data_IF_558225168419
#
_entry.id   IF_558225168419
#
_cell.length_a   1.000
_cell.length_b   1.000
_cell.length_c   1.000
_cell.angle_alpha   90.00
_cell.angle_beta   90.00
_cell.angle_gamma   90.00
#
_symmetry.space_group_name_H-M   'P 1'
#
loop_
_entity.id
_entity.type
_entity.pdbx_description
1 polymer ?
#
# COMPACT_ATOMS: atom_id res chain seq x y z
N UNK A 1 21.57 9.71 -17.45
CA UNK A 1 21.35 8.55 -17.47
C UNK A 1 20.13 8.21 -17.66
N UNK A 2 19.42 7.59 -18.30
CA UNK A 2 17.73 7.16 -18.63
C UNK A 2 17.75 6.39 -17.39
N UNK A 3 16.73 7.02 -16.72
CA UNK A 3 15.43 6.28 -15.38
C UNK A 3 14.57 4.90 -16.27
N UNK A 4 14.68 5.21 -17.49
CA UNK A 4 13.75 4.01 -18.22
C UNK A 4 14.54 2.87 -19.65
N UNK A 5 14.67 1.74 -19.42
CA UNK A 5 15.56 1.20 -20.38
C UNK A 5 14.46 -0.13 -20.61
N UNK A 6 14.43 -0.19 -22.11
CA UNK A 6 13.55 -1.17 -22.09
C UNK A 6 14.16 -2.63 -22.62
N UNK A 7 15.86 -2.65 -23.12
CA UNK A 7 16.16 -3.83 -23.09
C UNK A 7 16.34 -4.27 -21.70
N UNK A 8 16.84 -3.74 -20.74
CA UNK A 8 16.94 -4.42 -19.11
C UNK A 8 15.64 -4.37 -18.63
N UNK A 9 14.53 -3.73 -19.42
CA UNK A 9 13.23 -3.81 -18.74
C UNK A 9 12.37 -5.54 -19.27
N UNK A 10 12.81 -6.07 -20.88
CA UNK A 10 12.05 -6.76 -21.21
C UNK A 10 13.71 -8.17 -20.66
N UNK A 11 14.68 -8.04 -20.27
CA UNK A 11 15.63 -8.95 -19.77
C UNK A 11 15.07 -9.55 -18.37
N UNK A 12 14.32 -8.49 -17.22
CA UNK A 12 14.09 -8.27 -16.20
C UNK A 12 12.84 -8.53 -15.68
N UNK A 13 11.78 -8.72 -16.61
CA UNK A 13 10.88 -8.73 -16.77
C UNK A 13 9.97 -9.75 -15.99
N UNK A 14 9.68 -10.25 -14.76
CA UNK A 14 9.48 -11.55 -14.37
C UNK A 14 8.42 -11.33 -13.10
N UNK A 15 7.44 -12.23 -12.63
CA UNK A 15 6.26 -12.37 -11.85
C UNK A 15 7.68 -11.83 -10.18
N UNK A 16 6.86 -11.12 -9.34
CA UNK A 16 7.66 -11.51 -8.21
C UNK A 16 6.36 -10.03 -7.29
N UNK A 17 6.73 -10.47 -6.08
CA UNK A 17 6.43 -9.86 -5.17
C UNK A 17 6.52 -7.99 -4.79
N UNK A 18 5.23 -7.69 -4.47
CA UNK A 18 5.20 -5.82 -4.09
C UNK A 18 6.07 -5.50 -2.89
N UNK A 19 6.74 -6.31 -1.93
CA UNK A 19 7.15 -6.28 -1.11
C UNK A 19 6.85 -5.32 0.15
N UNK A 20 4.92 -5.50 0.21
CA UNK A 20 4.57 -4.62 1.42
C UNK A 20 4.43 -5.31 2.33
N UNK A 21 5.54 -6.03 2.26
CA UNK A 21 5.95 -7.34 3.73
C UNK A 21 6.63 -7.82 3.11
N UNK A 22 8.04 -8.61 3.97
CA UNK A 22 8.42 -9.51 3.82
C UNK A 22 8.68 -10.80 5.40
N UNK A 23 8.38 -11.93 5.11
CA UNK A 23 7.80 -13.01 3.76
C UNK A 23 6.55 -12.04 3.00
N UNK A 24 6.11 -12.31 2.00
CA UNK A 24 4.89 -11.95 1.26
C UNK A 24 3.72 -12.42 2.63
N UNK A 25 2.62 -12.18 2.34
CA UNK A 25 1.33 -12.41 2.98
C UNK A 25 0.72 -13.89 2.70
N UNK A 26 1.19 -14.39 1.42
CA UNK A 26 0.91 -15.37 1.21
C UNK A 26 1.84 -16.86 2.01
N UNK A 27 2.82 -16.47 2.59
CA UNK A 27 3.12 -17.50 3.23
C UNK A 27 2.85 -17.25 4.79
N UNK A 28 2.08 -16.36 5.27
CA UNK A 28 1.02 -16.60 6.27
C UNK A 28 0.35 -18.42 6.59
N UNK A 29 0.88 -18.70 7.46
CA UNK A 29 0.52 -19.76 7.90
C UNK A 29 -0.68 -19.73 9.63
N UNK A 30 -1.33 -20.60 10.24
CA UNK A 30 -2.05 -21.00 11.20
C UNK A 30 -1.16 -19.95 12.33
N UNK A 31 -1.87 -19.46 13.33
CA UNK A 31 -1.40 -18.28 14.28
C UNK A 31 -1.96 -17.97 15.14
N UNK A 32 -1.82 -18.41 16.38
CA UNK A 32 -2.63 -18.67 17.75
C UNK A 32 -3.02 -16.96 17.82
N UNK A 33 -4.23 -16.67 19.03
CA UNK A 33 -4.10 -15.94 19.98
C UNK A 33 -2.71 -15.63 21.14
N UNK A 34 -2.56 -16.65 21.19
CA UNK A 34 -1.35 -16.57 22.57
C UNK A 34 0.00 -15.97 21.67
N UNK A 35 0.45 -16.18 20.22
CA UNK A 35 1.74 -15.64 19.80
C UNK A 35 1.00 -13.78 19.54
N UNK A 36 -0.37 -13.82 18.92
CA UNK A 36 -0.15 -12.64 18.81
C UNK A 36 -0.11 -11.51 19.86
N UNK A 37 -0.61 -12.49 21.50
CA UNK A 37 -0.40 -11.76 23.08
C UNK A 37 0.87 -11.61 23.02
N UNK A 38 1.62 -12.42 22.91
CA UNK A 38 3.12 -12.26 23.41
C UNK A 38 3.73 -11.15 22.03
N UNK A 39 3.18 -10.84 20.76
CA UNK A 39 4.00 -10.02 20.02
C UNK A 39 3.40 -8.20 20.25
N UNK A 40 1.94 -8.72 21.28
CA UNK A 40 1.83 -7.18 21.71
C UNK A 40 2.13 -6.75 22.71
N UNK A 41 2.64 -8.19 23.57
CA UNK A 41 3.32 -7.32 25.12
C UNK A 41 4.90 -7.14 24.67
N UNK A 42 5.43 -7.42 23.56
CA UNK A 42 7.03 -7.21 23.14
C UNK A 42 7.06 -6.13 22.74
N UNK A 43 5.81 -5.60 21.41
CA UNK A 43 5.34 -4.16 21.30
C UNK A 43 5.86 -3.07 22.44
N UNK A 44 4.76 -3.03 23.19
CA UNK A 44 4.44 -2.54 24.86
C UNK A 44 6.18 -2.63 25.09
N UNK A 45 6.79 -3.37 25.75
CA UNK A 45 7.86 -3.75 26.16
C UNK A 45 9.14 -2.77 25.38
N UNK A 46 8.63 -2.48 24.11
CA UNK A 46 9.89 -1.88 23.29
C UNK A 46 8.97 -0.33 23.08
N UNK A 47 8.19 -0.35 23.53
CA UNK A 47 6.87 1.00 23.30
C UNK A 47 6.60 1.95 22.10
N UNK A 48 6.98 0.71 21.07
CA UNK A 48 6.53 0.64 19.74
C UNK A 48 5.38 2.01 19.60
N UNK A 49 5.40 3.13 18.59
CA UNK A 49 4.39 3.59 18.22
C UNK A 49 3.71 2.71 17.19
N UNK A 50 2.35 3.22 16.94
CA UNK A 50 1.36 2.51 16.57
C UNK A 50 0.55 3.30 15.68
N UNK A 51 0.39 2.68 14.62
CA UNK A 51 -0.13 2.77 13.08
C UNK A 51 -1.46 2.14 13.05
N UNK A 52 -2.70 2.62 12.78
CA UNK A 52 -4.07 1.75 13.03
C UNK A 52 -4.36 1.77 11.54
N UNK A 53 -4.51 0.55 10.93
CA UNK A 53 -5.34 0.63 9.65
C UNK A 53 -6.77 -0.06 9.77
N UNK A 54 -7.65 0.66 9.79
CA UNK A 54 -9.20 0.42 9.60
C UNK A 54 -9.93 -0.63 8.12
N UNK A 55 -10.34 -1.19 8.21
CA UNK A 55 -11.06 -2.15 6.48
C UNK A 55 -12.29 -2.01 6.87
N UNK A 56 -12.77 -0.87 5.89
CA UNK A 56 -14.27 -0.33 5.74
C UNK A 56 -14.83 -1.66 4.16
N UNK A 57 -15.30 -2.55 4.56
CA UNK A 57 -15.02 -3.51 2.89
C UNK A 57 -16.48 -3.29 1.98
N UNK A 58 -17.36 -1.81 2.54
CA UNK A 58 -18.81 -1.85 1.43
C UNK A 58 -18.10 -1.37 0.46
N UNK A 59 -18.40 -1.28 -0.87
CA UNK A 59 -18.92 -0.14 -2.24
C UNK A 59 -20.25 -0.48 -2.90
N UNK A 60 -20.30 1.20 -3.17
CA UNK A 60 -21.99 1.00 -4.07
C UNK A 60 -21.69 0.25 -5.22
N UNK A 61 -21.07 0.26 -5.71
CA UNK A 61 -20.60 -0.80 -7.18
C UNK A 61 -19.65 -1.19 -7.33
N UNK A 62 -19.15 -2.82 -7.72
CA UNK A 62 -18.28 -2.96 -8.56
C UNK A 62 -17.64 -2.42 -9.61
N UNK A 63 -16.14 -2.06 -9.39
CA UNK A 63 -15.01 -2.15 -10.07
C UNK A 63 -14.49 -3.02 -11.01
N UNK A 64 -14.40 -3.23 -12.22
CA UNK A 64 -14.12 -4.90 -12.67
C UNK A 64 -12.74 -4.82 -12.34
N UNK A 65 -11.60 -3.79 -12.53
CA UNK A 65 -10.93 -4.09 -11.97
C UNK A 65 -10.13 -4.45 -10.61
N UNK A 66 -10.97 -4.48 -9.81
CA UNK A 66 -10.85 -4.41 -8.37
C UNK A 66 -10.65 -6.15 -7.83
N UNK A 67 -9.31 -5.70 -7.05
CA UNK A 67 -8.66 -6.64 -6.45
C UNK A 67 -9.33 -7.06 -4.84
N UNK A 68 -9.99 -6.08 -4.55
CA UNK A 68 -10.12 -6.00 -2.59
C UNK A 68 -10.68 -6.51 -1.87
N UNK A 69 -10.60 -7.25 -0.84
CA UNK A 69 -11.84 -8.08 -0.49
C UNK A 69 -13.14 -6.77 0.09
N UNK A 70 -14.29 -7.08 -0.70
CA UNK A 70 -15.11 -6.02 -0.63
C UNK A 70 -16.44 -6.61 -0.44
N UNK A 71 -17.60 -5.91 0.32
CA UNK A 71 -18.58 -6.49 -0.40
C UNK A 71 -19.63 -5.17 -1.03
N UNK A 72 -20.05 -5.48 -2.17
CA UNK A 72 -20.58 -4.51 -2.92
C UNK A 72 -22.51 -4.57 -2.77
N UNK A 73 -22.83 -3.19 -2.64
CA UNK A 73 -24.40 -3.19 -1.72
C UNK A 73 -24.68 -1.80 -2.04
N UNK A 74 -25.76 -1.27 -2.22
CA UNK A 74 -26.64 -0.26 -1.96
C UNK A 74 -26.91 0.16 -0.47
N UNK A 75 -27.50 -0.93 -0.10
CA UNK A 75 -27.98 -0.79 1.79
C UNK A 75 -27.25 -0.53 2.48
N UNK A 76 -27.25 0.29 2.79
CA UNK A 76 -26.59 1.40 3.64
C UNK A 76 -26.94 0.57 5.40
N UNK A 77 -27.97 -0.07 5.18
CA UNK A 77 -28.03 -0.25 6.83
C UNK A 77 -27.28 -1.83 7.34
N UNK A 78 -26.67 -2.27 6.05
CA UNK A 78 -25.19 -2.98 6.45
C UNK A 78 -23.98 -2.32 7.09
N UNK A 79 -23.95 -1.62 7.25
CA UNK A 79 -22.78 -0.43 7.88
C UNK A 79 -22.61 -1.01 9.52
N UNK A 80 -24.08 -0.50 10.03
CA UNK A 80 -24.39 -0.81 11.16
C UNK A 80 -23.77 -1.94 12.05
N UNK A 81 -24.26 -3.27 11.71
CA UNK A 81 -24.00 -4.55 12.51
C UNK A 81 -22.30 -4.58 12.18
N UNK A 82 -21.96 -4.24 10.85
CA UNK A 82 -20.22 -3.92 11.00
C UNK A 82 -19.75 -3.16 11.54
N UNK A 83 -19.93 -2.16 11.96
CA UNK A 83 -19.56 -0.89 12.86
C UNK A 83 -19.20 -1.75 14.39
N UNK A 84 -20.60 -1.89 14.69
CA UNK A 84 -20.99 -2.82 15.85
C UNK A 84 -19.99 -4.01 16.45
N UNK A 85 -19.52 -5.13 15.61
CA UNK A 85 -18.59 -5.39 15.32
C UNK A 85 -17.35 -5.44 15.60
N UNK A 86 -16.60 -4.29 14.88
CA UNK A 86 -15.92 -3.12 14.89
C UNK A 86 -15.51 -2.49 16.12
N UNK A 87 -16.27 -2.16 16.84
CA UNK A 87 -16.38 -1.81 17.77
C UNK A 87 -16.21 -2.39 19.17
N UNK A 88 -16.37 -3.84 18.98
CA UNK A 88 -16.08 -4.91 19.74
C UNK A 88 -14.42 -5.20 19.61
N UNK A 89 -14.02 -5.82 18.16
CA UNK A 89 -12.60 -5.78 17.91
C UNK A 89 -11.42 -4.10 18.50
N UNK A 90 -12.29 -3.56 18.70
CA UNK A 90 -11.37 -2.29 19.09
C UNK A 90 -11.21 -2.25 20.62
N UNK A 91 -11.92 -2.35 20.93
CA UNK A 91 -12.16 -2.94 22.65
C UNK A 91 -10.88 -3.79 23.18
N UNK A 92 -11.51 -4.92 22.23
CA UNK A 92 -10.09 -6.38 22.60
C UNK A 92 -8.85 -6.01 22.70
N UNK A 93 -8.58 -5.28 21.25
CA UNK A 93 -7.13 -5.05 20.94
C UNK A 93 -6.79 -3.98 21.38
N UNK A 94 -7.35 -2.69 22.44
CA UNK A 94 -6.75 -1.63 23.14
C UNK A 94 -6.49 -2.03 24.29
N UNK A 95 -7.23 -3.22 25.10
CA UNK A 95 -6.86 -4.11 26.04
C UNK A 95 -5.33 -4.31 26.11
N UNK A 96 -4.73 -5.08 24.44
CA UNK A 96 -3.49 -5.78 24.66
C UNK A 96 -2.18 -5.11 24.48
N UNK A 97 -2.47 -3.47 23.73
CA UNK A 97 -1.16 -2.41 23.78
C UNK A 97 -1.10 -1.22 25.14
N UNK A 98 0.04 -1.05 25.74
CA UNK A 98 0.55 -0.01 26.58
C UNK A 98 -0.61 1.28 26.55
N UNK A 99 -1.50 1.91 27.20
CA UNK A 99 -1.95 2.89 27.18
C UNK A 99 -1.28 4.47 26.84
N UNK A 100 0.24 3.88 27.20
CA UNK A 100 1.45 5.15 26.40
C UNK A 100 2.08 5.03 25.43
N UNK A 101 1.70 3.97 24.71
CA UNK A 101 1.68 4.07 23.10
C UNK A 101 0.70 4.87 22.50
N UNK A 102 1.76 5.68 21.89
CA UNK A 102 1.01 6.92 20.90
C UNK A 102 0.74 5.96 19.45
N UNK A 103 -0.50 6.31 19.21
CA UNK A 103 -0.52 6.51 17.94
C UNK A 103 -0.40 7.52 16.66
N UNK A 104 0.21 7.35 16.30
CA UNK A 104 1.11 8.43 14.90
C UNK A 104 0.41 8.35 13.79
N UNK A 105 -0.25 7.11 13.57
CA UNK A 105 -0.89 7.13 11.95
C UNK A 105 -2.19 6.22 12.12
N UNK A 106 -3.24 6.80 11.25
CA UNK A 106 -4.31 5.66 11.23
C UNK A 106 -4.66 6.07 9.51
N UNK A 107 -5.65 5.21 9.15
CA UNK A 107 -5.35 4.90 7.69
C UNK A 107 -7.33 3.87 7.65
N UNK A 108 -7.77 4.84 6.91
CA UNK A 108 -8.74 4.18 6.49
C UNK A 108 -9.16 3.53 5.36
N UNK A 109 -9.07 1.87 4.92
CA UNK A 109 -8.98 1.94 3.53
C UNK A 109 -10.16 0.19 3.07
N UNK A 110 -9.74 0.02 2.02
CA UNK A 110 -10.70 -1.14 1.94
C UNK A 110 -11.57 -1.80 1.03
N UNK A 111 -12.90 -1.56 0.61
CA UNK A 111 -14.40 -1.29 -0.07
C UNK A 111 -13.57 0.11 -0.67
N UNK A 112 -14.90 1.06 0.26
CA UNK A 112 -15.10 2.51 -0.09
C UNK A 112 -15.12 3.03 1.45
N UNK A 113 -14.42 3.63 2.20
CA UNK A 113 -14.63 4.30 3.65
C UNK A 113 -15.81 5.18 3.37
N UNK A 114 -15.84 5.58 2.48
CA UNK A 114 -17.12 6.76 2.47
C UNK A 114 -18.15 6.23 1.94
N UNK A 115 -18.65 4.99 1.80
CA UNK A 115 -19.48 4.15 2.13
C UNK A 115 -20.21 4.62 3.58
N UNK A 116 -19.61 4.44 4.46
CA UNK A 116 -20.30 5.33 5.93
C UNK A 116 -20.73 6.55 5.55
N UNK A 117 -21.75 6.77 6.56
CA UNK A 117 -22.18 8.35 6.63
C UNK A 117 -21.12 9.08 6.87
N UNK A 118 -21.00 10.92 7.36
CA UNK A 118 -20.30 11.40 8.12
C UNK A 118 -19.82 11.28 9.47
N UNK A 119 -21.27 10.71 10.24
CA UNK A 119 -21.62 10.60 11.70
C UNK A 119 -21.14 9.49 11.87
N UNK A 120 -20.99 8.15 10.63
CA UNK A 120 -20.66 6.91 11.54
C UNK A 120 -18.86 6.95 11.70
N UNK A 121 -18.40 8.14 10.06
CA UNK A 121 -16.64 7.97 10.65
C UNK A 121 -16.23 9.01 11.87
N UNK A 122 -17.33 9.78 12.04
CA UNK A 122 -16.74 10.38 13.38
C UNK A 122 -17.28 9.71 14.43
N UNK A 123 -18.19 9.17 14.78
CA UNK A 123 -18.77 8.07 15.82
C UNK A 123 -17.04 6.85 15.96
N UNK A 124 -16.54 6.38 14.77
CA UNK A 124 -15.64 5.19 14.42
C UNK A 124 -14.54 5.81 15.11
N UNK A 125 -14.16 7.14 14.46
CA UNK A 125 -12.74 7.94 14.78
C UNK A 125 -13.00 8.34 16.34
N UNK A 126 -14.01 8.60 17.12
CA UNK A 126 -13.77 8.96 18.03
C UNK A 126 -13.61 7.50 19.09
N UNK A 127 -14.48 6.50 18.71
CA UNK A 127 -13.88 5.00 19.12
C UNK A 127 -12.66 4.53 19.51
N UNK A 128 -11.69 4.90 18.33
CA UNK A 128 -10.31 4.86 17.91
C UNK A 128 -9.86 5.64 19.69
N UNK A 129 -9.95 6.81 19.25
CA UNK A 129 -9.38 8.01 20.16
C UNK A 129 -9.33 7.64 21.59
N UNK A 130 -10.24 7.36 22.10
CA UNK A 130 -11.50 6.84 23.29
C UNK A 130 -10.52 5.67 23.47
N UNK A 131 -10.34 4.62 22.61
CA UNK A 131 -9.41 3.57 22.60
C UNK A 131 -7.78 3.34 23.20
N UNK A 132 -7.68 4.23 22.00
CA UNK A 132 -6.00 4.34 22.15
C UNK A 132 -5.39 5.91 22.14
N UNK A 133 -4.30 6.09 22.64
CA UNK A 133 -3.61 7.34 22.72
C UNK A 133 -3.19 8.10 21.47
N UNK A 134 -3.60 9.07 21.16
CA UNK A 134 -3.64 9.95 19.64
C UNK A 134 -2.65 10.82 19.81
N UNK A 135 -1.64 10.85 18.59
CA UNK A 135 -0.54 12.13 18.25
C UNK A 135 -1.73 13.08 18.15
N UNK A 136 -1.00 14.81 18.80
CA UNK A 136 -1.96 15.35 18.21
C UNK A 136 -2.44 15.94 16.66
N UNK A 137 -0.81 15.57 16.06
CA UNK A 137 -0.17 15.75 14.63
C UNK A 137 -0.30 14.66 14.10
N UNK A 138 -0.40 13.66 14.26
CA UNK A 138 -0.24 12.59 13.87
C UNK A 138 -1.08 12.38 11.98
N UNK A 139 -0.46 11.35 11.51
CA UNK A 139 -0.97 11.23 10.24
C UNK A 139 -2.12 10.44 9.69
N UNK A 140 -3.64 11.15 9.63
CA UNK A 140 -4.63 10.62 9.48
C UNK A 140 -5.37 10.27 7.97
N UNK A 141 -5.14 9.22 7.57
CA UNK A 141 -5.60 9.68 6.15
C UNK A 141 -6.96 8.44 6.00
N UNK A 142 -7.32 8.60 4.34
CA UNK A 142 -8.91 7.90 4.29
C UNK A 142 -8.74 8.05 2.87
N UNK A 143 -9.12 6.99 2.24
CA UNK A 143 -9.28 6.13 0.57
C UNK A 143 -11.05 6.54 0.54
N UNK A 144 -10.71 7.59 -1.08
CA UNK A 144 -12.16 8.17 -1.10
C UNK A 144 -12.64 7.75 -2.60
N UNK A 145 -13.90 7.53 -2.49
CA UNK A 145 -14.26 7.46 -3.97
C UNK A 145 -15.20 8.70 -4.58
N UNK A 146 -14.61 8.98 -5.31
CA UNK A 146 -15.29 10.80 -5.28
C UNK A 146 -16.61 11.21 -5.86
N UNK A 147 -17.06 9.85 -5.93
CA UNK A 147 -18.20 9.47 -6.97
C UNK A 147 -19.67 9.61 -5.34
N UNK A 148 -20.47 10.50 -5.98
CA UNK A 148 -21.44 10.99 -4.43
C UNK A 148 -21.01 11.51 -2.95
N UNK A 149 -19.32 11.98 -3.24
CA UNK A 149 -18.77 12.72 -1.98
C UNK A 149 -19.24 13.93 -2.24
N UNK A 150 -20.05 14.91 -1.60
CA UNK A 150 -20.89 15.88 -0.68
C UNK A 150 -19.75 16.79 0.60
N UNK A 151 -19.63 17.94 0.64
CA UNK A 151 -19.09 18.66 1.05
C UNK A 151 -19.36 18.66 2.84
N UNK A 152 -21.00 18.50 3.16
CA UNK A 152 -20.62 17.89 4.65
C UNK A 152 -19.95 16.45 5.02
N UNK A 153 -19.57 15.66 4.04
CA UNK A 153 -19.03 14.58 4.20
C UNK A 153 -17.89 15.12 4.36
N UNK A 154 -16.64 15.65 3.77
CA UNK A 154 -15.49 16.53 3.85
C UNK A 154 -15.63 16.77 5.16
N UNK A 155 -16.35 17.91 5.66
CA UNK A 155 -16.05 18.43 7.05
C UNK A 155 -16.28 17.48 8.32
N UNK A 156 -17.38 16.50 7.27
CA UNK A 156 -16.77 14.99 8.43
C UNK A 156 -15.75 14.64 8.47
N UNK A 157 -15.05 14.60 7.66
CA UNK A 157 -13.74 13.85 7.93
C UNK A 157 -12.77 14.72 8.83
N UNK A 158 -12.42 16.00 8.56
CA UNK A 158 -11.69 16.95 8.73
C UNK A 158 -12.08 16.82 10.65
N UNK A 159 -13.13 16.44 11.07
CA UNK A 159 -14.27 16.85 12.61
C UNK A 159 -13.60 15.04 12.78
N UNK A 160 -12.99 14.57 12.11
CA UNK A 160 -12.71 13.10 12.52
C UNK A 160 -11.10 12.86 12.32
N UNK A 161 -10.76 14.22 12.36
CA UNK A 161 -9.19 14.55 12.17
C UNK A 161 -8.56 13.91 11.47
N UNK A 162 -8.96 13.63 10.46
CA UNK A 162 -8.71 13.12 8.90
C UNK A 162 -7.47 14.73 8.24
N UNK A 163 -6.52 14.11 7.66
CA UNK A 163 -5.53 15.58 7.62
C UNK A 163 -4.62 14.90 5.95
N UNK A 164 -5.53 13.94 5.44
CA UNK A 164 -4.97 13.25 4.48
C UNK A 164 -5.80 12.33 3.70
N UNK A 165 -5.99 12.58 2.11
CA UNK A 165 -7.07 11.84 1.39
C UNK A 165 -6.35 11.27 -0.25
N UNK A 166 -6.86 10.32 -0.08
CA UNK A 166 -6.14 9.08 -1.00
C UNK A 166 -7.50 8.88 -1.99
N UNK A 167 -7.47 9.51 -3.34
CA UNK A 167 -8.83 9.78 -4.33
C UNK A 167 -8.25 8.49 -5.43
N UNK A 168 -9.12 7.32 -5.20
CA UNK A 168 -8.77 6.67 -6.54
C UNK A 168 -9.84 7.79 -7.96
N UNK A 169 -8.94 8.06 -8.73
CA UNK A 169 -9.35 8.34 -10.22
C UNK A 169 -8.89 6.95 -11.08
N UNK A 170 -7.94 6.71 -11.19
CA UNK A 170 -7.58 5.51 -12.26
C UNK A 170 -7.31 5.96 -14.08
N UNK A 171 -8.16 6.86 -14.05
CA UNK A 171 -8.31 7.31 -15.43
C UNK A 171 -9.49 8.36 -15.77
N UNK A 172 -8.94 9.34 -16.29
CA UNK A 172 -10.09 10.61 -16.84
C UNK A 172 -11.03 9.93 -18.43
N UNK A 173 -10.06 9.21 -19.15
CA UNK A 173 -11.12 8.88 -20.57
C UNK A 173 -12.32 8.24 -20.04
N UNK A 174 -13.37 8.57 -21.07
CA UNK A 174 -14.73 8.10 -20.43
C UNK A 174 -14.63 6.69 -20.58
N UNK A 175 -14.32 6.33 -22.05
CA UNK A 175 -14.24 5.01 -22.85
C UNK A 175 -13.56 4.15 -21.92
N UNK A 176 -12.47 4.02 -21.00
CA UNK A 176 -11.60 3.45 -20.29
C UNK A 176 -12.92 3.15 -18.95
N UNK A 177 -13.36 4.57 -18.27
CA UNK A 177 -14.11 4.32 -17.46
C UNK A 177 -15.28 3.14 -17.16
N UNK A 178 -15.91 3.46 -18.42
CA UNK A 178 -16.94 2.98 -18.89
C UNK A 178 -16.62 1.53 -19.37
N UNK A 179 -15.32 1.15 -19.58
CA UNK A 179 -15.16 -0.55 -19.95
C UNK A 179 -14.98 -1.44 -18.78
N UNK A 180 -14.45 -0.15 -17.37
CA UNK A 180 -13.89 -0.78 -15.74
C UNK A 180 -15.25 -0.74 -14.72
N UNK A 181 -16.26 0.08 -15.25
CA UNK A 181 -17.37 0.23 -14.41
C UNK A 181 -17.52 1.33 -13.10
N UNK A 182 -16.27 1.99 -14.01
CA UNK A 182 -16.11 3.46 -13.04
C UNK A 182 -16.11 4.83 -13.77
N UNK A 183 -17.41 5.38 -13.72
CA UNK A 183 -17.66 6.48 -14.72
C UNK A 183 -17.60 7.95 -13.56
N UNK A 184 -16.58 8.74 -13.62
CA UNK A 184 -16.69 9.63 -12.78
C UNK A 184 -16.01 11.29 -13.74
N UNK A 185 -16.37 12.30 -13.12
CA UNK A 185 -16.28 13.50 -14.30
C UNK A 185 -14.98 14.17 -13.86
N UNK A 186 -14.23 14.69 -14.50
CA UNK A 186 -12.80 15.36 -13.52
C UNK A 186 -13.54 16.63 -13.05
N UNK A 187 -14.37 17.20 -12.72
CA UNK A 187 -15.14 18.05 -12.41
C UNK A 187 -15.58 17.47 -10.80
N UNK A 188 -16.17 16.54 -10.45
CA UNK A 188 -16.45 15.58 -9.29
C UNK A 188 -14.70 15.68 -9.03
N UNK A 189 -13.84 15.65 -9.18
CA UNK A 189 -12.72 14.91 -8.32
C UNK A 189 -12.23 16.58 -7.68
N UNK A 190 -11.87 17.54 -8.93
CA UNK A 190 -11.55 18.79 -8.81
C UNK A 190 -12.57 19.31 -7.73
N UNK A 191 -13.85 19.45 -7.50
CA UNK A 191 -14.41 19.53 -6.25
C UNK A 191 -14.27 18.93 -5.24
N UNK A 192 -13.92 17.77 -5.16
CA UNK A 192 -13.46 16.82 -3.37
C UNK A 192 -12.00 17.81 -3.36
N UNK A 193 -11.01 17.50 -4.37
CA UNK A 193 -9.94 18.18 -3.57
C UNK A 193 -10.09 19.60 -3.53
N UNK A 194 -10.82 20.35 -4.09
CA UNK A 194 -10.96 22.04 -3.51
C UNK A 194 -11.93 21.78 -1.94
N UNK A 195 -12.34 21.07 -2.09
CA UNK A 195 -13.18 21.32 -0.60
C UNK A 195 -12.21 20.70 0.29
N UNK A 196 -11.48 19.88 0.24
CA UNK A 196 -10.35 18.77 1.36
C UNK A 196 -9.16 20.44 1.47
N UNK A 197 -8.86 20.74 0.49
CA UNK A 197 -8.19 22.24 0.75
C UNK A 197 -8.28 23.23 1.17
N UNK A 198 -9.54 23.30 1.68
CA UNK A 198 -10.41 24.29 2.56
C UNK A 198 -10.52 24.01 3.40
N UNK A 199 -10.59 22.64 4.13
CA UNK A 199 -10.48 22.07 5.14
C UNK A 199 -9.45 21.60 5.76
N UNK A 200 -8.33 22.08 5.27
CA UNK A 200 -6.78 22.27 5.82
C UNK A 200 -6.19 20.93 5.63
N UNK A 201 -6.59 19.65 4.31
CA UNK A 201 -6.28 18.86 4.31
C UNK A 201 -4.43 19.07 3.82
N UNK A 202 -3.79 18.70 4.57
CA UNK A 202 -2.25 18.46 4.14
C UNK A 202 -1.69 17.76 3.00
N UNK A 203 -2.28 16.99 2.76
CA UNK A 203 -2.23 16.15 1.57
C UNK A 203 -3.31 15.47 0.94
N UNK A 204 -3.35 15.45 -0.99
CA UNK A 204 -4.27 14.69 -1.43
C UNK A 204 -2.99 13.95 -2.17
N UNK A 205 -3.33 12.21 -2.58
CA UNK A 205 -3.34 11.84 -2.70
C UNK A 205 -4.14 11.09 -4.29
N UNK A 206 -4.11 10.72 -5.49
CA UNK A 206 -4.73 10.22 -6.74
C UNK A 206 -4.20 9.32 -7.04
N UNK A 207 -4.82 7.65 -7.15
CA UNK A 207 -4.69 6.67 -7.89
C UNK A 207 -4.97 6.79 -9.02
N UNK A 208 -3.72 6.04 -9.74
CA UNK A 208 -3.88 6.03 -11.75
C UNK A 208 -3.57 4.18 -11.68
N UNK A 209 -4.55 3.76 -12.74
CA UNK A 209 -4.17 2.36 -12.96
C UNK A 209 -4.02 2.69 -14.94
N UNK A 210 -2.41 2.12 -15.07
CA UNK A 210 -2.41 2.00 -16.47
C UNK A 210 -2.50 0.81 -16.79
N UNK A 211 -2.48 0.22 -18.17
CA UNK A 211 -3.25 -0.92 -18.54
C UNK A 211 -4.28 -1.71 -18.50
N UNK A 212 -5.39 -0.56 -18.37
CA UNK A 212 -6.48 -1.12 -17.99
C UNK A 212 -7.18 -0.60 -20.10
N UNK A 213 -8.52 -1.67 -19.80
CA UNK A 213 -9.02 -1.94 -20.95
C UNK A 213 -9.46 -0.38 -21.82
N UNK A 214 -9.06 -0.53 -23.53
CA UNK A 214 -9.09 0.96 -23.91
C UNK A 214 -8.22 1.50 -24.09
N UNK A 215 -7.48 1.55 -22.85
CA UNK A 215 -6.12 2.08 -22.64
C UNK A 215 -5.08 2.74 -24.02
N UNK A 216 -4.95 3.89 -24.52
CA UNK A 216 -3.52 3.97 -25.00
C UNK A 216 -2.69 4.83 -24.73
N UNK A 217 -1.42 5.27 -25.11
CA UNK A 217 -0.72 6.35 -24.78
C UNK A 217 -1.55 7.60 -24.97
N UNK A 218 -2.17 7.74 -26.06
CA UNK A 218 -2.67 8.88 -26.42
C UNK A 218 -4.30 9.43 -25.22
N UNK A 219 -4.51 8.37 -25.06
CA UNK A 219 -5.69 8.72 -23.91
C UNK A 219 -5.19 8.82 -22.22
N UNK A 220 -3.95 8.26 -22.27
CA UNK A 220 -3.37 8.23 -21.24
C UNK A 220 -3.14 9.87 -20.78
N UNK A 221 -2.18 10.53 -22.06
CA UNK A 221 -1.82 11.51 -21.74
C UNK A 221 -2.78 12.61 -21.37
N UNK A 222 -3.82 12.64 -21.76
CA UNK A 222 -4.87 13.71 -21.29
C UNK A 222 -5.43 13.70 -19.72
N UNK A 223 -5.47 12.06 -19.38
CA UNK A 223 -5.39 11.45 -17.98
C UNK A 223 -4.39 12.45 -17.25
N UNK A 224 -3.18 12.33 -17.57
CA UNK A 224 -1.94 12.93 -16.69
C UNK A 224 -2.14 14.71 -16.90
N UNK A 225 -2.98 15.33 -17.92
CA UNK A 225 -2.68 16.64 -17.92
C UNK A 225 -3.61 16.88 -16.62
N UNK A 226 -4.86 16.27 -16.88
CA UNK A 226 -5.53 16.51 -15.82
C UNK A 226 -5.21 16.20 -14.93
N UNK A 227 -4.37 15.44 -14.39
CA UNK A 227 -4.00 15.07 -12.88
C UNK A 227 -3.38 16.36 -12.66
N UNK A 228 -2.36 16.57 -13.46
CA UNK A 228 -1.40 17.76 -13.29
C UNK A 228 -2.19 18.77 -12.89
N UNK A 229 -3.04 19.51 -13.61
CA UNK A 229 -4.28 20.24 -13.65
C UNK A 229 -4.58 20.71 -12.03
N UNK A 230 -4.82 19.35 -11.60
CA UNK A 230 -4.99 19.02 -10.06
C UNK A 230 -4.09 19.12 -8.42
N UNK A 231 -3.01 19.10 -9.64
CA UNK A 231 -1.81 19.26 -8.67
C UNK A 231 -1.55 18.29 -7.31
N UNK A 232 -2.15 17.32 -6.98
CA UNK A 232 -1.94 16.51 -5.72
C UNK A 232 -0.86 16.40 -5.44
N UNK A 233 -0.42 16.25 -4.20
CA UNK A 233 1.08 16.09 -3.61
C UNK A 233 1.41 14.59 -4.12
N UNK A 234 1.02 13.75 -3.83
CA UNK A 234 1.24 12.15 -3.83
C UNK A 234 0.60 11.78 -5.52
N UNK A 235 1.21 11.23 -6.16
CA UNK A 235 0.55 9.99 -7.24
C UNK A 235 0.65 8.38 -7.05
N UNK A 236 0.42 7.81 -7.14
CA UNK A 236 0.41 5.80 -7.03
C UNK A 236 -0.27 5.75 -8.83
N UNK A 237 1.19 5.42 -9.42
CA UNK A 237 0.31 4.73 -11.34
C UNK A 237 0.41 3.40 -10.65
N UNK A 238 -0.30 2.81 -10.88
CA UNK A 238 -0.05 1.12 -10.56
C UNK A 238 -0.38 0.53 -11.86
N UNK A 239 0.16 -0.72 -11.85
CA UNK A 239 0.03 -1.14 -13.27
C UNK A 239 -0.93 -2.58 -12.75
N UNK A 240 -1.80 -2.41 -14.46
CA UNK A 240 -2.98 -3.58 -13.83
C UNK A 240 -2.69 -4.85 -14.44
N UNK A 241 -3.25 -6.13 -13.01
CA UNK A 241 -2.46 -7.07 -13.64
C UNK A 241 -4.25 -8.16 -13.72
N UNK A 242 -4.12 -8.58 -15.24
CA UNK A 242 -5.72 -9.35 -15.14
C UNK A 242 -4.94 -10.71 -14.71
N UNK A 243 -6.09 -10.85 -14.13
CA UNK A 243 -5.98 -12.00 -12.74
C UNK A 243 -7.82 -12.65 -12.62
N UNK A 244 -8.45 -12.92 -13.69
CA UNK A 244 -10.24 -13.46 -13.68
C UNK A 244 -9.79 -14.66 -12.72
N UNK A 245 -8.89 -15.36 -12.74
CA UNK A 245 -9.03 -16.82 -12.46
C UNK A 245 -9.06 -16.11 -10.98
N UNK A 246 -8.40 -15.40 -10.29
CA UNK A 246 -7.92 -15.04 -8.86
C UNK A 246 -9.56 -14.13 -8.35
N UNK A 247 -9.76 -12.45 -9.14
CA UNK A 247 -10.78 -11.77 -8.74
C UNK A 247 -11.61 -12.41 -10.35
N UNK A 248 -13.04 -12.41 -9.60
CA UNK A 248 -14.19 -12.47 -9.91
C UNK A 248 -14.65 -11.65 -10.98
N UNK A 249 -14.61 -10.44 -10.43
CA UNK A 249 -14.75 -8.58 -11.63
C UNK A 249 -14.10 -8.76 -12.55
N UNK A 250 -12.87 -9.43 -12.67
CA UNK A 250 -12.31 -9.20 -13.75
C UNK A 250 -12.67 -9.81 -14.91
N UNK A 251 -13.40 -11.02 -14.57
CA UNK A 251 -13.76 -11.47 -15.74
C UNK A 251 -14.95 -10.66 -16.50
N UNK A 252 -15.04 -9.60 -16.33
CA UNK A 252 -15.97 -8.73 -17.21
C UNK A 252 -15.84 -7.77 -18.03
N UNK A 253 -13.87 -8.05 -18.08
CA UNK A 253 -13.52 -7.09 -18.80
C UNK A 253 -12.30 -7.74 -20.29
N UNK A 254 -12.85 -7.65 -20.89
CA UNK A 254 -12.69 -8.72 -22.49
C UNK A 254 -11.12 -8.20 -22.70
N UNK A 255 -10.42 -9.26 -22.70
CA UNK A 255 -8.98 -9.41 -23.18
C UNK A 255 -8.41 -8.55 -24.07
N UNK A 256 -9.16 -8.55 -25.61
CA UNK A 256 -8.87 -7.91 -26.77
C UNK A 256 -8.74 -6.41 -26.60
N UNK A 257 -9.78 -5.70 -25.56
CA UNK A 257 -9.38 -4.34 -25.45
C UNK A 257 -8.71 -3.85 -24.66
N UNK A 258 -7.75 -4.51 -24.01
CA UNK A 258 -6.56 -4.58 -23.12
C UNK A 258 -5.39 -4.33 -24.06
N UNK A 259 -4.58 -2.81 -23.53
CA UNK A 259 -3.42 -2.81 -24.44
C UNK A 259 -2.50 -3.90 -24.27
N UNK A 260 -1.47 -3.95 -25.26
CA UNK A 260 -0.85 -5.32 -25.82
C UNK A 260 0.59 -4.64 -24.91
N UNK A 261 1.74 -5.37 -24.27
CA UNK A 261 2.74 -4.95 -23.85
C UNK A 261 3.54 -4.12 -24.01
N UNK A 262 3.01 -3.84 -25.56
CA UNK A 262 4.19 -2.60 -26.26
C UNK A 262 3.67 -1.26 -25.66
N UNK A 263 2.67 -1.30 -26.29
CA UNK A 263 1.83 -0.09 -25.72
C UNK A 263 1.65 0.52 -24.12
N UNK A 264 1.37 -0.89 -23.23
CA UNK A 264 1.33 -0.35 -22.31
C UNK A 264 2.95 0.02 -21.42
N UNK A 265 3.99 -0.80 -21.72
CA UNK A 265 5.28 0.34 -21.96
C UNK A 265 5.64 1.30 -22.10
N UNK A 266 4.91 1.97 -23.07
CA UNK A 266 4.92 3.20 -24.01
C UNK A 266 4.09 4.51 -23.20
N UNK A 267 3.01 4.01 -22.45
CA UNK A 267 1.95 4.44 -21.55
C UNK A 267 2.91 4.64 -20.11
N UNK A 268 3.45 3.89 -19.25
CA UNK A 268 4.34 3.68 -18.66
C UNK A 268 5.84 4.72 -18.66
N UNK A 269 6.07 4.34 -19.67
CA UNK A 269 7.20 5.22 -20.21
C UNK A 269 6.53 6.91 -19.86
N UNK A 270 6.32 7.10 -21.26
CA UNK A 270 5.62 8.87 -20.75
C UNK A 270 5.17 9.04 -19.79
N UNK A 271 4.28 8.00 -18.73
CA UNK A 271 3.97 8.94 -17.44
C UNK A 271 4.93 9.04 -16.36
N UNK A 272 5.98 8.21 -16.60
CA UNK A 272 7.35 9.05 -15.96
C UNK A 272 7.97 9.81 -16.30
N UNK A 273 8.40 10.05 -17.60
CA UNK A 273 9.07 11.23 -18.11
C UNK A 273 7.99 12.39 -17.60
N UNK A 274 6.80 12.07 -18.06
CA UNK A 274 6.10 13.30 -17.56
C UNK A 274 5.71 13.85 -16.29
N UNK A 275 5.55 13.02 -15.74
CA UNK A 275 5.56 13.46 -13.99
C UNK A 275 7.01 13.76 -13.36
N UNK A 276 8.15 13.57 -14.38
CA UNK A 276 8.98 13.89 -13.63
C UNK A 276 9.25 15.54 -14.12
N UNK A 277 9.15 15.37 -15.53
CA UNK A 277 8.96 16.72 -16.31
C UNK A 277 8.24 17.83 -15.54
N UNK A 278 7.36 17.11 -14.62
CA UNK A 278 6.45 18.11 -14.13
C UNK A 278 6.67 18.47 -12.54
N UNK A 279 7.92 17.97 -11.89
CA UNK A 279 8.50 18.15 -10.91
C UNK A 279 8.19 17.33 -9.96
N UNK A 280 7.73 16.25 -10.13
CA UNK A 280 7.34 15.16 -9.23
C UNK A 280 8.86 14.26 -8.82
N UNK A 281 9.04 13.79 -7.91
CA UNK A 281 10.14 12.68 -7.53
C UNK A 281 9.41 11.43 -7.65
N UNK A 282 10.42 10.16 -8.27
CA UNK A 282 10.13 9.30 -8.34
C UNK A 282 10.50 8.75 -6.98
N UNK A 283 9.41 8.49 -5.97
CA UNK A 283 10.01 7.94 -4.61
C UNK A 283 10.04 5.99 -5.03
N UNK A 284 9.78 5.42 -5.58
CA UNK A 284 9.86 4.08 -5.88
C UNK A 284 8.49 3.28 -6.49
N UNK A 285 8.71 2.21 -7.14
CA UNK A 285 7.29 1.31 -7.16
C UNK A 285 6.47 2.49 -8.46
N UNK A 286 5.38 2.13 -7.49
CA UNK A 286 4.40 2.68 -8.46
C UNK A 286 4.01 4.40 -8.11
N UNK A 287 5.06 5.19 -7.07
CA UNK A 287 4.34 6.03 -6.48
C UNK A 287 5.72 7.64 -6.71
N UNK A 288 4.86 8.25 -6.87
CA UNK A 288 5.81 9.84 -7.34
C UNK A 288 5.11 11.09 -5.80
N UNK A 289 6.07 12.18 -5.65
CA UNK A 289 5.74 13.05 -4.86
C UNK A 289 6.48 14.08 -5.03
N UNK A 290 5.58 15.46 -4.90
CA UNK A 290 6.16 16.40 -5.05
C UNK A 290 7.06 16.74 -3.63
N UNK A 291 8.19 17.42 -4.09
CA UNK A 291 9.61 17.69 -3.69
C UNK A 291 9.32 18.00 -1.92
N UNK A 292 8.40 18.90 -1.79
CA UNK A 292 8.26 19.04 0.20
C UNK A 292 7.06 18.23 0.10
N UNK A 293 6.71 17.39 -0.13
CA UNK A 293 6.06 15.99 0.28
C UNK A 293 6.81 15.33 1.31
N UNK A 294 6.81 15.09 2.51
CA UNK A 294 7.11 14.22 3.76
C UNK A 294 7.56 12.84 3.17
N UNK A 295 6.93 12.56 2.24
CA UNK A 295 7.46 10.64 1.79
C UNK A 295 9.07 10.97 0.99
N UNK A 296 8.83 12.26 0.05
CA UNK A 296 9.99 12.97 -0.68
C UNK A 296 11.40 13.65 0.33
N UNK A 297 10.78 13.82 1.60
CA UNK A 297 12.33 14.11 2.45
C UNK A 297 12.53 12.85 3.25
N UNK A 298 11.77 12.30 3.51
CA UNK A 298 11.75 11.06 4.45
C UNK A 298 12.55 10.25 3.57
N UNK A 299 12.71 10.00 2.30
CA UNK A 299 13.46 9.65 1.26
C UNK A 299 14.72 9.90 1.57
N UNK A 300 15.31 11.07 1.14
CA UNK A 300 16.17 12.19 1.18
C UNK A 300 17.13 11.34 2.77
N UNK A 301 16.07 11.60 3.60
CA UNK A 301 16.52 11.60 5.03
C UNK A 301 17.05 9.78 5.73
N UNK A 302 16.79 9.25 4.87
CA UNK A 302 17.11 8.03 5.24
C UNK A 302 15.93 7.09 5.89
N UNK A 303 14.83 7.65 6.06
CA UNK A 303 13.35 7.12 7.11
C UNK A 303 12.09 6.90 6.77
N UNK A 304 12.32 6.53 5.45
CA UNK A 304 11.09 6.03 3.68
C UNK A 304 10.90 4.92 4.30
N UNK A 305 9.99 4.50 4.73
CA UNK A 305 9.46 3.23 5.03
C UNK A 305 8.58 2.27 3.89
N UNK A 306 8.20 1.18 3.98
CA UNK A 306 7.19 0.42 3.11
C UNK A 306 6.23 -0.62 4.04
N UNK A 307 4.92 -0.77 3.72
CA UNK A 307 4.29 -1.77 4.24
C UNK A 307 3.25 -1.89 3.94
N UNK A 308 1.77 -2.30 4.50
CA UNK A 308 0.78 -3.31 3.86
C UNK A 308 0.07 -1.67 3.07
N UNK A 309 -0.13 -0.43 3.85
CA UNK A 309 -0.92 0.13 3.24
C UNK A 309 0.59 1.29 2.06
N UNK A 310 1.47 1.15 1.92
CA UNK A 310 2.18 1.84 0.18
C UNK A 310 3.62 2.21 1.52
N UNK A 311 3.98 3.17 0.97
CA UNK A 311 4.97 4.01 1.66
C UNK A 311 4.75 4.93 2.73
N UNK A 312 5.69 5.22 3.57
CA UNK A 312 5.16 5.54 4.99
C UNK A 312 6.55 6.25 5.67
N UNK A 313 6.18 7.74 6.05
CA UNK A 313 7.36 7.80 7.11
C UNK A 313 7.71 7.67 8.58
N UNK A 314 6.50 6.81 8.88
CA UNK A 314 6.98 6.17 10.33
C UNK A 314 7.48 4.24 10.28
N UNK A 315 9.05 4.12 10.15
CA UNK A 315 9.34 3.02 10.16
C UNK A 315 9.23 2.14 11.37
N UNK A 316 8.86 3.10 12.41
CA UNK A 316 8.96 2.60 13.90
C UNK A 316 7.52 2.39 14.34
N UNK A 317 6.71 2.33 14.13
CA UNK A 317 5.35 1.53 14.04
C UNK A 317 4.99 0.45 13.59
N UNK A 318 4.31 -0.06 14.87
CA UNK A 318 3.41 -1.19 14.69
C UNK A 318 2.22 -1.21 14.27
N UNK A 319 1.69 -2.05 13.16
CA UNK A 319 0.40 -1.81 12.55
C UNK A 319 -0.71 -3.10 13.21
N UNK A 320 -1.51 -1.89 13.68
CA UNK A 320 -2.96 -2.89 13.69
C UNK A 320 -3.84 -2.75 12.89
N UNK A 321 -4.20 -3.91 12.54
CA UNK A 321 -4.93 -4.29 11.19
C UNK A 321 -6.30 -4.40 12.32
N UNK A 322 -7.47 -3.87 11.87
CA UNK A 322 -8.55 -3.74 12.14
C UNK A 322 -10.08 -4.29 11.22
N UNK A 323 -10.64 -5.02 11.91
CA UNK A 323 -11.57 -4.73 10.57
C UNK A 323 -11.65 -6.39 9.56
N UNK A 324 -12.63 -6.80 8.84
CA UNK A 324 -12.42 -8.32 8.06
C UNK A 324 -11.45 -7.71 7.03
N UNK A 325 -10.66 -9.17 7.31
CA UNK A 325 -9.46 -8.80 6.35
C UNK A 325 -8.33 -7.97 6.28
N UNK A 326 -7.85 -7.51 7.25
CA UNK A 326 -6.92 -6.46 7.82
C UNK A 326 -6.01 -7.05 7.66
N UNK A 327 -4.89 -6.43 7.77
CA UNK A 327 -3.50 -7.15 8.04
C UNK A 327 -2.59 -6.35 8.99
N UNK A 328 -2.04 -6.93 10.17
CA UNK A 328 -1.36 -6.29 10.91
C UNK A 328 0.17 -6.41 10.69
N UNK A 329 1.13 -6.18 11.78
CA UNK A 329 2.29 -6.34 11.66
C UNK A 329 2.69 -5.72 13.21
N UNK A 330 3.04 -6.63 14.14
CA UNK A 330 3.29 -5.96 15.71
C UNK A 330 4.23 -6.67 15.99
N UNK A 331 5.44 -5.94 16.62
CA UNK A 331 6.82 -5.98 16.92
C UNK A 331 7.58 -6.83 15.60
N UNK A 332 7.83 -8.55 15.94
CA UNK A 332 8.24 -9.66 15.64
C UNK A 332 7.24 -10.15 14.44
N UNK A 333 6.43 -9.90 14.40
CA UNK A 333 5.22 -10.79 13.44
C UNK A 333 3.92 -9.95 12.79
N UNK A 334 3.29 -10.98 11.84
CA UNK A 334 2.76 -10.76 11.04
C UNK A 334 1.19 -11.06 11.16
N UNK A 335 -0.10 -10.17 11.00
CA UNK A 335 -1.37 -11.14 11.17
C UNK A 335 -2.31 -10.68 10.19
N UNK A 336 -3.55 -11.67 10.17
CA UNK A 336 -4.58 -11.29 9.18
C UNK A 336 -5.94 -11.85 9.57
N UNK A 337 -6.47 -11.26 9.38
CA UNK A 337 -7.83 -11.35 10.16
C UNK A 337 -9.00 -12.21 9.42
N UNK A 338 -10.01 -13.07 9.60
CA UNK A 338 -11.11 -13.34 8.94
C UNK A 338 -10.93 -12.70 7.87
N UNK A 339 -11.15 -13.55 6.42
CA UNK A 339 -11.78 -12.66 4.74
C UNK A 339 -12.86 -13.22 4.58
N UNK A 340 -13.56 -13.91 5.40
CA UNK A 340 -15.00 -13.95 5.78
C UNK A 340 -15.95 -12.88 6.42
N UNK A 341 -16.93 -12.33 6.07
CA UNK A 341 -17.55 -11.54 6.91
C UNK A 341 -18.01 -12.08 8.02
N UNK A 342 -18.79 -13.47 7.84
CA UNK A 342 -19.49 -14.33 8.52
C UNK A 342 -18.54 -14.69 9.70
N UNK A 343 -17.74 -15.16 9.42
CA UNK A 343 -16.40 -15.63 10.54
C UNK A 343 -16.14 -14.53 11.25
N UNK A 344 -15.43 -13.81 10.49
CA UNK A 344 -15.16 -12.32 11.59
C UNK A 344 -16.60 -11.86 12.52
N UNK A 345 -17.48 -11.93 12.03
CA UNK A 345 -18.70 -11.82 13.24
C UNK A 345 -18.54 -12.64 14.59
N UNK A 346 -18.87 -13.87 13.67
CA UNK A 346 -18.87 -15.17 14.55
C UNK A 346 -17.69 -15.43 15.33
N UNK A 347 -16.51 -14.55 15.38
CA UNK A 347 -14.87 -14.66 15.95
C UNK A 347 -15.51 -14.07 17.51
N UNK A 348 -15.97 -12.43 16.92
CA UNK A 348 -16.18 -11.50 17.72
C UNK A 348 -17.71 -11.42 18.53
N UNK A 349 -18.37 -12.25 18.18
CA UNK A 349 -19.80 -12.49 18.62
C UNK A 349 -19.36 -13.91 20.18
N UNK A 350 -18.29 -14.80 19.32
CA UNK A 350 -17.48 -15.51 20.70
C UNK A 350 -16.41 -15.29 21.64
N UNK A 351 -16.43 -13.67 21.40
CA UNK A 351 -15.18 -13.41 22.69
C UNK A 351 -13.75 -12.83 21.84
N UNK A 352 -13.44 -13.69 20.85
CA UNK A 352 -12.31 -13.93 20.08
C UNK A 352 -11.87 -12.83 19.38
N UNK A 353 -10.61 -11.79 19.15
CA UNK A 353 -10.09 -11.56 17.67
C UNK A 353 -10.60 -12.45 16.65
N UNK A 354 -10.57 -11.55 15.77
CA UNK A 354 -11.10 -12.84 14.52
C UNK A 354 -9.59 -12.38 13.80
N UNK A 355 -8.30 -12.89 14.43
CA UNK A 355 -7.10 -13.23 14.13
C UNK A 355 -7.35 -14.88 13.16
N UNK A 356 -7.12 -14.77 11.86
CA UNK A 356 -7.10 -16.43 11.18
C UNK A 356 -5.90 -16.90 10.84
N UNK A 357 -4.91 -15.71 10.39
CA UNK A 357 -3.64 -16.60 10.21
C UNK A 357 -2.67 -15.38 10.76
N UNK A 358 -1.28 -15.61 10.16
CA UNK A 358 0.10 -14.79 10.88
C UNK A 358 1.24 -15.30 10.60
N UNK A 359 2.29 -14.68 10.72
CA UNK A 359 3.90 -15.27 11.10
C UNK A 359 4.24 -14.88 11.65
N UNK A 360 5.26 -15.21 12.51
CA UNK A 360 6.35 -15.12 13.58
C UNK A 360 7.58 -15.34 12.39
N UNK A 361 8.62 -13.83 12.73
CA UNK A 361 9.97 -13.56 12.43
C UNK A 361 11.26 -14.16 12.45
N UNK A 362 11.41 -14.94 11.80
CA UNK A 362 12.73 -15.62 12.50
C UNK A 362 14.15 -14.51 12.21
N UNK A 363 14.89 -14.79 12.60
CA UNK A 363 16.45 -14.42 12.69
C UNK A 363 16.80 -13.81 11.16
N UNK A 364 16.47 -15.02 10.21
CA UNK A 364 17.07 -14.93 8.79
C UNK A 364 15.42 -13.99 8.29
N UNK A 365 14.31 -13.86 8.36
CA UNK A 365 13.61 -13.07 7.89
C UNK A 365 13.28 -11.67 8.31
N UNK A 366 14.05 -11.43 9.52
CA UNK A 366 14.58 -10.45 9.96
C UNK A 366 15.73 -9.30 9.19
N UNK A 367 16.67 -10.78 8.96
CA UNK A 367 17.79 -10.05 7.91
C UNK A 367 17.47 -9.46 7.03
N UNK A 368 16.59 -9.90 5.98
CA UNK A 368 16.29 -10.56 4.56
C UNK A 368 15.60 -8.94 5.06
N UNK A 369 14.25 -8.90 5.17
CA UNK A 369 13.37 -8.12 5.12
C UNK A 369 14.09 -6.40 5.66
N UNK A 370 15.04 -6.23 6.76
CA UNK A 370 15.71 -5.03 6.67
C UNK A 370 16.06 -4.61 5.13
N UNK A 371 17.45 -5.97 4.47
CA UNK A 371 17.85 -5.28 3.40
C UNK A 371 16.89 -5.02 2.28
N UNK A 372 15.93 -5.53 2.34
CA UNK A 372 14.49 -5.53 1.00
C UNK A 372 13.99 -4.39 1.25
N UNK A 373 13.61 -3.93 2.38
CA UNK A 373 13.08 -2.55 2.84
C UNK A 373 14.07 -1.48 2.60
N UNK A 374 15.55 -1.50 2.70
CA UNK A 374 16.02 -0.68 2.95
C UNK A 374 16.19 -0.05 0.98
N UNK A 375 16.21 -1.07 0.38
CA UNK A 375 16.84 -1.46 -1.51
C UNK A 375 15.12 -0.68 -1.76
N UNK A 376 13.91 -1.10 -1.37
CA UNK A 376 12.68 -0.60 -2.12
C UNK A 376 12.55 0.41 -1.22
N UNK A 377 13.08 1.47 -0.45
CA UNK A 377 12.55 2.75 0.01
C UNK A 377 13.63 3.88 -0.25
N UNK A 378 15.04 3.63 -0.27
CA UNK A 378 16.63 4.25 -0.45
C UNK A 378 17.21 3.94 -1.85
N UNK A 379 16.96 2.51 -2.54
CA UNK A 379 17.82 2.28 -3.47
C UNK A 379 18.95 2.42 -3.03
N UNK A 380 19.65 1.41 -1.73
CA UNK A 380 20.90 1.29 -1.36
C UNK A 380 20.97 0.92 -0.04
N UNK A 381 21.80 -0.07 0.19
CA UNK A 381 21.86 -0.65 1.70
C UNK A 381 23.44 -0.84 2.18
N UNK A 382 23.38 0.33 3.26
CA UNK A 382 24.87 0.27 4.41
C UNK A 382 25.22 -1.29 4.72
N UNK A 383 26.09 -1.69 3.60
CA UNK A 383 26.76 -3.30 4.29
C UNK A 383 27.16 -3.10 5.63
N UNK A 384 28.06 -1.92 5.74
CA UNK A 384 28.43 -2.46 7.72
C UNK A 384 27.23 -2.28 8.66
N UNK A 385 26.62 -1.29 8.10
CA UNK A 385 25.50 -1.07 9.22
C UNK A 385 24.63 -2.30 9.46
N UNK A 386 24.44 -2.89 8.43
CA UNK A 386 23.45 -4.22 8.34
C UNK A 386 24.49 -5.46 9.26
N UNK A 387 25.75 -5.72 8.79
CA UNK A 387 26.55 -6.38 9.21
C UNK A 387 26.83 -6.31 10.87
N UNK A 388 26.56 -4.96 11.59
CA UNK A 388 26.79 -4.53 12.63
C UNK A 388 25.57 -4.65 13.32
N UNK A 389 24.16 -4.56 12.61
CA UNK A 389 23.13 -4.71 13.92
C UNK A 389 22.48 -6.20 13.84
N UNK A 390 22.97 -7.23 12.64
CA UNK A 390 22.49 -8.55 13.10
C UNK A 390 23.98 -9.59 13.18
N UNK A 391 25.01 -8.61 13.54
CA UNK A 391 26.09 -9.74 13.48
C UNK A 391 26.18 -10.61 12.37
N UNK A 392 26.48 -10.42 11.39
CA UNK A 392 26.76 -11.30 10.29
C UNK A 392 27.88 -10.88 9.15
N UNK A 393 28.35 -11.70 8.13
CA UNK A 393 29.67 -10.77 6.98
C UNK A 393 28.83 -10.75 6.29
N UNK A 394 28.28 -9.54 5.53
CA UNK A 394 27.09 -10.03 4.08
C UNK A 394 27.53 -10.82 2.92
N UNK A 395 28.86 -10.97 2.96
CA UNK A 395 29.53 -11.85 1.83
C UNK A 395 29.17 -13.31 1.97
N UNK A 396 29.48 -13.74 3.64
CA UNK A 396 29.14 -14.96 3.63
C UNK A 396 27.41 -15.47 3.84
N UNK A 397 27.05 -14.39 3.99
CA UNK A 397 25.46 -14.76 4.67
C UNK A 397 24.43 -14.80 3.64
N UNK A 398 25.44 -14.12 2.22
CA UNK A 398 24.75 -13.87 0.96
C UNK A 398 24.94 -14.37 -0.09
N UNK A 399 26.20 -15.43 0.04
CA UNK A 399 26.68 -16.43 -0.77
C UNK A 399 26.00 -16.57 -2.23
N UNK A 400 24.71 -17.38 -1.83
CA UNK A 400 23.65 -18.11 -2.93
C UNK A 400 23.50 -17.03 -3.40
N UNK A 401 23.93 -15.86 -3.18
CA UNK A 401 22.69 -14.40 -4.48
C UNK A 401 24.35 -13.70 -4.85
N UNK A 402 25.00 -13.70 -4.39
CA UNK A 402 26.52 -13.24 -5.12
C UNK A 402 26.38 -13.43 -6.77
N UNK A 403 26.62 -14.67 -7.27
CA UNK A 403 26.43 -14.93 -8.92
C UNK A 403 25.55 -13.88 -9.60
N UNK A 404 23.99 -14.04 -8.82
CA UNK A 404 23.45 -12.89 -9.61
C UNK A 404 23.22 -11.55 -9.36
N UNK A 405 23.89 -11.17 -8.34
CA UNK A 405 24.28 -9.58 -8.08
C UNK A 405 25.46 -9.31 -8.52
N UNK A 406 26.25 -10.10 -9.25
CA UNK A 406 27.41 -10.05 -9.83
C UNK A 406 26.45 -9.95 -11.82
N UNK A 407 26.12 -10.62 -12.24
CA UNK A 407 25.29 -10.63 -13.22
C UNK A 407 24.69 -9.23 -13.60
N UNK A 408 24.06 -8.56 -12.49
CA UNK A 408 22.64 -7.46 -12.14
C UNK A 408 24.06 -6.06 -12.03
N UNK A 409 25.01 -6.39 -11.42
CA UNK A 409 26.44 -5.46 -11.99
C UNK A 409 26.48 -5.17 -13.23
N UNK A 410 26.80 -6.09 -13.76
CA UNK A 410 27.18 -6.58 -15.29
C UNK A 410 26.37 -5.61 -16.36
N UNK A 411 24.98 -5.92 -16.18
CA UNK A 411 24.35 -4.98 -16.48
C UNK A 411 23.80 -3.89 -15.94
N UNK A 412 24.56 -3.33 -14.85
CA UNK A 412 24.58 -2.04 -14.48
C UNK A 412 23.34 -1.47 -13.97
N UNK A 413 22.40 -2.58 -13.61
CA UNK A 413 21.50 -2.22 -12.52
C UNK A 413 21.59 -2.00 -10.83
N UNK A 414 22.73 -2.59 -10.48
CA UNK A 414 23.49 -2.35 -9.26
C UNK A 414 25.08 -1.95 -9.17
N UNK A 415 25.10 -1.27 -8.20
CA UNK A 415 27.17 -1.31 -8.02
C UNK A 415 26.78 -2.07 -6.28
N UNK A 416 27.54 -3.09 -6.15
CA UNK A 416 28.60 -3.68 -4.73
C UNK A 416 29.68 -3.89 -4.65
N UNK A 417 29.78 -3.45 -3.37
CA UNK A 417 31.45 -2.86 -2.91
C UNK A 417 31.45 -3.39 -1.52
N UNK A 418 32.79 -3.34 -0.63
CA UNK A 418 32.63 -3.74 0.76
C UNK A 418 31.88 -2.95 1.77
N UNK A 419 31.39 -1.41 1.20
CA UNK A 419 30.28 -0.74 2.18
C UNK A 419 28.71 -0.62 1.73
N UNK A 420 28.43 -0.80 0.24
CA UNK A 420 27.27 -0.64 0.38
C UNK A 420 26.51 -1.63 -1.15
N UNK A 421 25.67 -1.94 -1.16
CA UNK A 421 24.88 -2.30 -2.22
C UNK A 421 23.88 -1.31 -3.03
N UNK A 422 24.60 -0.99 -3.79
CA UNK A 422 23.43 0.65 -4.74
C UNK A 422 22.58 0.01 -5.69
N UNK A 423 21.50 0.05 -6.18
CA UNK A 423 20.80 0.44 -7.29
C UNK A 423 20.45 1.48 -8.24
N UNK A 424 21.45 1.41 -9.32
CA UNK A 424 21.92 2.44 -9.78
C UNK A 424 20.41 3.14 -10.71
N UNK A 425 20.94 4.36 -11.75
CA UNK A 425 19.39 5.27 -11.87
C UNK A 425 18.37 3.87 -13.35
N UNK A 426 19.50 3.02 -13.86
CA UNK A 426 19.15 2.33 -14.84
C UNK A 426 18.47 1.19 -14.31
N UNK A 427 18.61 0.72 -12.92
CA UNK A 427 18.17 -0.23 -12.00
C UNK A 427 17.03 0.20 -10.78
N UNK A 428 16.76 1.49 -10.98
CA UNK A 428 15.55 2.13 -9.81
C UNK A 428 13.98 1.18 -10.14
N UNK A 429 13.77 1.11 -11.51
CA UNK A 429 12.49 0.49 -12.04
C UNK A 429 12.34 -1.01 -11.98
N UNK A 430 13.39 -1.62 -12.03
CA UNK A 430 13.70 -2.64 -12.00
C UNK A 430 14.14 -3.18 -10.17
N UNK A 431 14.15 -2.63 -8.80
CA UNK A 431 14.61 -2.78 -7.65
C UNK A 431 13.80 -4.25 -7.31
N UNK A 432 12.21 -3.90 -7.65
CA UNK A 432 11.51 -5.42 -6.74
C UNK A 432 12.27 -6.73 -7.25
N UNK A 433 13.31 -6.31 -8.38
CA UNK A 433 14.44 -7.75 -9.31
C UNK A 433 14.87 -7.38 -8.04
N UNK A 434 15.99 -6.83 -7.75
CA UNK A 434 17.19 -6.79 -6.74
C UNK A 434 16.55 -7.44 -5.32
N UNK A 435 15.12 -6.59 -5.35
CA UNK A 435 14.68 -8.04 -3.81
C UNK A 435 14.90 -8.86 -3.85
N UNK A 436 14.18 -9.37 -5.03
CA UNK A 436 13.64 -10.89 -5.89
C UNK A 436 15.10 -11.56 -5.08
N UNK A 437 16.14 -11.30 -5.88
CA UNK A 437 17.10 -12.15 -5.42
C UNK A 437 17.71 -12.64 -3.41
N UNK A 438 17.32 -11.52 -2.55
CA UNK A 438 17.50 -12.10 -1.63
C UNK A 438 15.97 -12.92 -1.20
N UNK A 439 15.15 -12.71 -1.79
CA UNK A 439 13.95 -13.62 -1.18
C UNK A 439 14.00 -15.39 -1.35
N UNK A 440 14.20 -15.75 -0.13
CA UNK A 440 14.43 -17.56 0.42
C UNK A 440 12.85 -18.14 -0.20
N UNK A 441 11.76 -17.04 0.26
CA UNK A 441 9.96 -18.11 0.02
C UNK A 441 10.43 -17.97 -1.79
N UNK A 442 10.51 -16.91 -2.64
CA UNK A 442 9.79 -17.56 -4.20
C UNK A 442 10.45 -18.49 -4.77
N UNK A 443 11.11 -19.35 -4.28
CA UNK A 443 11.46 -21.34 -4.73
C UNK A 443 10.46 -21.63 -5.02
N UNK A 444 9.15 -21.28 -4.17
CA UNK A 444 8.16 -22.21 -4.00
C UNK A 444 6.84 -21.31 -4.98
N UNK A 445 6.78 -20.25 -5.21
CA UNK A 445 5.49 -19.65 -5.71
C UNK A 445 5.60 -18.90 -6.86
N UNK A 446 6.20 -19.36 -8.04
CA UNK A 446 6.66 -17.88 -8.95
C UNK A 446 4.90 -17.84 -9.63
N UNK A 447 4.85 -18.66 -9.56
CA UNK A 447 2.77 -18.62 -10.13
C UNK A 447 2.00 -17.29 -9.69
N UNK A 448 2.32 -16.46 -8.80
CA UNK A 448 0.97 -16.29 -7.54
C UNK A 448 1.45 -14.71 -8.06
N UNK A 449 2.49 -14.27 -8.34
CA UNK A 449 2.52 -12.76 -8.42
C UNK A 449 2.44 -12.35 -9.43
N UNK A 450 2.46 -10.62 -9.62
CA UNK A 450 1.94 -9.80 -11.12
C UNK A 450 3.66 -9.87 -11.52
N UNK A 451 3.81 -9.24 -12.64
CA UNK A 451 5.08 -8.71 -13.01
C UNK A 451 5.43 -7.20 -12.22
N UNK A 452 7.25 -7.36 -12.71
CA UNK A 452 7.40 -6.55 -12.22
C UNK A 452 7.77 -4.88 -12.68
N UNK A 453 6.97 -5.26 -14.09
CA UNK A 453 6.94 -3.95 -14.91
C UNK A 453 5.32 -4.26 -15.78
#
# INVERSE_FOLDING_TARGET
MRLFDIDLINRYNRSGPRYTSYPSANNFSEFSLEEYEQQTDLSSRRRSSISLYCHIPFCNTVCYYCGCNKVVTKDKAKAKPYLDALYKEIDMQSLLFDKTQIVKQMHFGGGTPTFLSGEQIIQLSNKLQQAFNFELNGEYSIEIDPRGIDKNLIESLAIARFNRISIGVQDFDFEVQKAVNRVQSFNQTKKVIDIARVNDFSSVSIDLIYGLPRQSKDTFIKTLEKVNDLRPERISLFNYAHLPERFKPQRRIALEELPNPAEKLRIFQYSLEYLIAQGYIYIGMDHFALPDDPLAIAQIEGNLHRNFQGYSTHSECDIVGLGVSSIGHVADSYSQNEKDLKRYYQALESGHLPISKGLILNTDDKIRRALIMELICHFEVNIQRLEKRFSIRFISYFEECLLELLQMQSDGLIKLNNESLKVMERGKLLVRNVCMVFDTYLKFTEESFSKTI
#
